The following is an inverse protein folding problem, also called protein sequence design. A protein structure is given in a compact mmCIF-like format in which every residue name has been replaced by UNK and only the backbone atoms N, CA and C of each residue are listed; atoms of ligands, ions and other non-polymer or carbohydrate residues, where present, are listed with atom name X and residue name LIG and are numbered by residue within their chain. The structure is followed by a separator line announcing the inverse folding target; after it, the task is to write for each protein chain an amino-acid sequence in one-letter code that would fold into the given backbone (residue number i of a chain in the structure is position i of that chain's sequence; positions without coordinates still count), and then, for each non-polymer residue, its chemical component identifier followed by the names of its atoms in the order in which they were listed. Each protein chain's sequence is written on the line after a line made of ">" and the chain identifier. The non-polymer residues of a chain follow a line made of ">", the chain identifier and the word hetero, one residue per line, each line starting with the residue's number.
data_IF_548349922852
#
_entry.id   IF_548349922852
#
_cell.length_a   1.000
_cell.length_b   1.000
_cell.length_c   1.000
_cell.angle_alpha   90.00
_cell.angle_beta   90.00
_cell.angle_gamma   90.00
#
_symmetry.space_group_name_H-M   'P 1'
#
loop_
_entity.id
_entity.type
_entity.pdbx_description
1 polymer ?
#
# COMPACT_ATOMS: atom_id res chain seq x y z
N UNK A 1 -29.44 -37.77 -5.16
CA UNK A 1 -28.23 -37.59 -4.30
C UNK A 1 -28.37 -37.57 -3.34
N UNK A 2 -28.36 -38.38 -1.92
CA UNK A 2 -28.77 -38.04 -0.67
C UNK A 2 -27.46 -38.01 -0.02
N UNK A 3 -27.43 -36.45 0.97
CA UNK A 3 -26.38 -36.57 1.77
C UNK A 3 -26.90 -36.67 2.89
N UNK A 4 -26.30 -37.63 4.15
CA UNK A 4 -25.60 -38.25 4.79
C UNK A 4 -24.82 -38.12 5.76
N UNK A 5 -24.72 -37.38 6.73
CA UNK A 5 -24.24 -37.75 8.02
C UNK A 5 -22.55 -37.43 7.63
N UNK A 6 -22.24 -36.28 7.99
CA UNK A 6 -20.33 -36.39 8.64
C UNK A 6 -20.46 -35.63 9.76
N UNK A 7 -20.72 -36.51 11.01
CA UNK A 7 -20.60 -36.06 12.36
C UNK A 7 -19.07 -35.67 13.10
N UNK A 8 -19.10 -34.48 13.54
CA UNK A 8 -17.87 -33.64 13.98
C UNK A 8 -17.53 -34.38 15.33
N UNK A 9 -16.36 -35.23 16.02
CA UNK A 9 -16.21 -35.14 17.15
C UNK A 9 -14.47 -36.00 16.93
N UNK A 10 -13.11 -36.23 17.36
CA UNK A 10 -13.27 -35.26 18.72
C UNK A 10 -11.80 -35.08 19.07
N UNK A 11 -10.94 -34.61 19.91
CA UNK A 11 -9.72 -34.03 19.87
C UNK A 11 -7.99 -34.84 19.80
N UNK A 12 -7.33 -34.21 19.69
CA UNK A 12 -5.65 -34.26 20.40
C UNK A 12 -4.85 -35.72 19.85
N UNK A 13 -4.21 -34.84 19.41
CA UNK A 13 -2.61 -35.72 19.18
C UNK A 13 -1.67 -34.07 19.77
N UNK A 14 -0.60 -34.47 21.21
CA UNK A 14 0.08 -33.69 21.38
C UNK A 14 1.65 -34.04 20.38
N UNK A 15 2.33 -32.96 20.51
CA UNK A 15 4.12 -32.99 20.53
C UNK A 15 5.05 -33.36 19.44
N UNK A 16 5.28 -33.30 18.35
CA UNK A 16 6.68 -33.48 18.09
C UNK A 16 7.55 -31.92 17.63
N UNK A 17 8.50 -31.23 18.65
CA UNK A 17 9.49 -30.37 18.62
C UNK A 17 10.21 -31.21 17.35
N UNK A 18 11.00 -30.49 16.53
CA UNK A 18 12.21 -30.31 15.48
C UNK A 18 12.47 -28.31 15.97
N UNK A 19 13.69 -28.61 16.59
CA UNK A 19 14.72 -27.34 16.12
C UNK A 19 14.79 -28.07 14.71
N UNK A 20 16.32 -27.10 13.72
CA UNK A 20 16.26 -25.59 13.97
C UNK A 20 17.32 -25.68 12.94
N UNK A 21 16.85 -24.19 12.04
CA UNK A 21 17.83 -23.72 11.47
C UNK A 21 17.31 -22.44 10.70
N UNK A 22 16.68 -21.95 11.58
CA UNK A 22 15.96 -20.41 10.97
C UNK A 22 17.04 -19.45 11.07
N UNK A 23 17.96 -18.68 10.83
CA UNK A 23 18.62 -17.15 10.68
C UNK A 23 17.48 -16.61 11.23
N UNK A 24 17.87 -16.24 12.62
CA UNK A 24 16.95 -14.73 13.46
C UNK A 24 17.23 -13.61 12.38
N UNK A 25 16.06 -13.21 12.61
CA UNK A 25 16.24 -12.09 11.87
C UNK A 25 17.26 -10.86 12.33
N UNK A 26 17.30 -10.83 13.40
CA UNK A 26 18.15 -9.92 14.44
C UNK A 26 19.39 -9.89 13.81
N UNK A 27 20.15 -11.40 13.74
CA UNK A 27 21.91 -11.43 12.96
C UNK A 27 21.57 -10.89 11.59
N UNK A 28 20.53 -11.05 11.30
CA UNK A 28 20.87 -10.12 9.39
C UNK A 28 20.52 -8.27 9.68
N UNK A 29 20.10 -8.11 10.55
CA UNK A 29 20.09 -6.66 11.14
C UNK A 29 20.86 -5.94 11.69
N UNK A 30 21.63 -7.11 12.48
CA UNK A 30 23.00 -6.08 12.94
C UNK A 30 24.10 -6.66 11.96
N UNK A 31 24.50 -7.46 10.83
CA UNK A 31 25.09 -7.24 9.87
C UNK A 31 25.15 -6.31 8.67
N UNK A 32 23.86 -5.16 8.86
CA UNK A 32 24.07 -3.96 8.01
C UNK A 32 24.40 -2.71 8.65
N UNK A 33 24.96 -2.55 9.79
CA UNK A 33 25.61 -1.92 10.72
C UNK A 33 27.06 -1.71 10.89
N UNK A 34 27.44 -2.57 10.83
CA UNK A 34 29.19 -2.74 10.61
C UNK A 34 29.97 -2.04 9.40
N UNK A 35 29.55 -1.88 8.81
CA UNK A 35 30.30 -1.40 7.45
C UNK A 35 30.31 -0.12 7.24
N UNK A 36 29.91 0.55 8.51
CA UNK A 36 30.36 2.33 8.53
C UNK A 36 31.65 2.38 8.84
N UNK A 37 32.85 2.09 8.48
CA UNK A 37 34.23 3.28 8.65
C UNK A 37 33.92 4.49 8.40
N UNK A 38 34.46 5.49 9.21
CA UNK A 38 35.18 6.26 10.02
C UNK A 38 35.67 7.21 8.55
N UNK A 39 34.99 8.42 8.47
CA UNK A 39 35.26 9.48 7.46
C UNK A 39 35.64 10.87 8.73
N UNK A 40 36.45 10.58 9.82
CA UNK A 40 36.52 11.61 10.43
C UNK A 40 38.06 12.03 10.20
N UNK A 41 38.37 13.36 9.64
CA UNK A 41 39.49 13.97 10.26
C UNK A 41 40.04 14.87 8.64
N UNK A 42 40.43 15.74 9.14
CA UNK A 42 41.17 17.19 8.82
C UNK A 42 39.90 18.49 8.91
N UNK A 43 40.35 19.32 9.71
CA UNK A 43 41.29 20.01 10.12
C UNK A 43 41.17 21.08 10.80
N UNK A 44 41.41 21.26 12.16
CA UNK A 44 41.68 22.56 13.44
C UNK A 44 42.32 24.00 12.60
N UNK A 45 41.43 24.53 13.65
CA UNK A 45 41.86 26.37 13.93
C UNK A 45 42.79 26.83 13.20
N UNK A 46 42.66 28.19 12.97
CA UNK A 46 42.89 29.40 14.16
C UNK A 46 42.59 30.56 13.52
N UNK A 47 41.77 31.84 13.83
CA UNK A 47 41.78 33.25 13.16
C UNK A 47 43.38 33.77 12.51
N UNK A 48 42.92 34.82 11.53
CA UNK A 48 43.65 35.62 11.77
C UNK A 48 42.80 36.89 11.01
N UNK A 49 43.29 37.90 11.50
CA UNK A 49 42.58 39.09 11.57
C UNK A 49 43.24 40.59 10.06
N UNK A 50 42.42 40.22 9.28
CA UNK A 50 42.18 42.01 8.73
C UNK A 50 41.74 42.42 7.90
N UNK A 51 40.15 43.00 7.81
CA UNK A 51 40.02 44.36 7.09
C UNK A 51 39.89 44.14 5.75
N UNK A 52 38.47 44.72 5.50
CA UNK A 52 37.41 45.96 4.64
C UNK A 52 38.04 45.53 3.21
N UNK A 53 36.66 45.10 2.22
CA UNK A 53 36.06 45.98 1.77
C UNK A 53 34.66 45.53 0.50
N UNK A 54 33.69 46.15 0.05
CA UNK A 54 32.65 45.96 0.14
C UNK A 54 32.74 44.65 -1.14
N UNK A 55 31.56 44.02 -1.21
CA UNK A 55 30.78 43.08 -2.11
C UNK A 55 29.52 42.29 -1.99
N UNK A 56 28.74 42.60 -2.60
CA UNK A 56 27.43 42.36 -2.91
C UNK A 56 26.57 41.08 -2.03
N UNK A 57 26.09 41.07 -1.34
CA UNK A 57 25.68 39.65 -0.69
C UNK A 57 24.76 39.45 -2.14
N UNK A 58 25.40 38.29 -2.21
CA UNK A 58 24.55 37.26 -3.29
C UNK A 58 23.41 36.96 -2.44
N UNK A 59 22.56 36.79 -2.23
CA UNK A 59 21.20 36.53 -1.72
C UNK A 59 21.05 34.72 -2.30
N UNK A 60 22.05 34.22 -1.56
CA UNK A 60 21.70 32.83 -1.70
C UNK A 60 20.40 32.73 -0.74
N UNK A 61 19.32 32.65 -1.31
CA UNK A 61 18.12 32.47 -0.80
C UNK A 61 18.37 30.83 -0.20
N UNK A 62 18.06 30.64 0.85
CA UNK A 62 18.19 29.40 1.99
C UNK A 62 16.95 28.50 0.80
N UNK A 63 17.15 28.01 0.47
CA UNK A 63 16.23 26.28 -0.92
C UNK A 63 16.06 25.77 0.83
N UNK A 64 15.10 25.68 1.24
CA UNK A 64 14.63 24.96 2.34
C UNK A 64 14.23 23.54 1.61
N UNK A 65 15.06 22.12 1.22
CA UNK A 65 14.65 21.06 0.60
C UNK A 65 13.48 20.48 1.77
N UNK A 66 12.24 20.33 0.91
CA UNK A 66 11.08 19.46 1.56
C UNK A 66 10.98 18.29 0.73
N UNK A 67 11.38 17.84 1.70
CA UNK A 67 11.17 15.73 1.29
C UNK A 67 9.68 15.59 0.32
N UNK A 68 9.00 16.34 1.16
CA UNK A 68 7.33 15.94 0.05
C UNK A 68 7.10 17.06 -1.08
N UNK A 69 7.77 17.41 -1.34
CA UNK A 69 7.80 18.52 -3.09
C UNK A 69 8.38 17.78 -4.12
N UNK A 70 7.52 17.61 -4.84
CA UNK A 70 7.84 17.01 -6.11
C UNK A 70 8.90 18.08 -6.81
N UNK A 71 9.67 17.76 -7.44
CA UNK A 71 10.69 18.69 -8.46
C UNK A 71 10.23 19.10 -9.76
N UNK A 72 10.32 20.08 -10.39
CA UNK A 72 9.66 20.31 -11.60
C UNK A 72 10.35 19.03 -12.52
N UNK A 73 11.15 17.92 -12.76
CA UNK A 73 11.25 17.02 -13.68
C UNK A 73 9.86 16.32 -12.98
N UNK A 74 9.76 15.54 -11.89
CA UNK A 74 8.90 14.74 -11.78
C UNK A 74 6.97 15.45 -11.72
N UNK A 75 6.90 16.54 -11.49
CA UNK A 75 5.91 16.84 -12.23
C UNK A 75 5.30 16.90 -13.58
N UNK A 76 6.77 16.95 -14.52
CA UNK A 76 6.53 16.71 -15.93
C UNK A 76 6.94 15.18 -16.38
N UNK A 77 7.46 14.65 -15.46
CA UNK A 77 6.88 13.17 -15.62
C UNK A 77 5.21 12.60 -15.00
N UNK A 78 4.68 13.01 -14.25
CA UNK A 78 3.36 12.85 -13.86
C UNK A 78 2.51 13.31 -15.09
N UNK A 79 2.67 14.37 -15.35
CA UNK A 79 1.93 15.56 -15.76
C UNK A 79 1.83 15.50 -17.59
N UNK A 80 3.18 15.41 -17.69
CA UNK A 80 3.80 15.62 -19.22
C UNK A 80 4.08 17.13 -19.21
N UNK A 81 3.98 18.17 -18.17
CA UNK A 81 4.13 19.19 -18.44
C UNK A 81 4.75 20.12 -16.91
N UNK A 82 6.08 20.65 -16.86
CA UNK A 82 6.24 21.33 -15.36
C UNK A 82 5.40 22.33 -14.74
N UNK A 83 4.31 22.71 -15.82
CA UNK A 83 3.61 23.91 -14.98
C UNK A 83 2.16 23.49 -15.11
N UNK A 84 2.12 22.51 -15.08
CA UNK A 84 0.74 21.60 -14.96
C UNK A 84 0.74 21.02 -13.47
N UNK A 85 -0.24 21.24 -12.82
CA UNK A 85 -0.60 21.35 -11.69
C UNK A 85 -2.47 20.09 -11.45
N UNK A 86 -2.75 19.60 -12.30
CA UNK A 86 -3.86 19.14 -12.40
C UNK A 86 -3.44 17.92 -13.73
N UNK A 87 -3.57 16.45 -13.49
CA UNK A 87 -3.60 15.45 -14.59
C UNK A 87 -5.31 14.72 -14.76
N UNK A 88 -5.64 14.77 -15.78
CA UNK A 88 -6.98 14.03 -16.64
C UNK A 88 -6.82 12.94 -17.11
N UNK A 89 -7.87 11.94 -16.98
CA UNK A 89 -7.92 10.50 -17.78
C UNK A 89 -9.63 10.99 -18.45
N UNK A 90 -9.66 10.11 -19.72
CA UNK A 90 -10.66 10.03 -20.37
C UNK A 90 -11.53 8.61 -19.54
N UNK A 91 -10.61 7.61 -18.76
CA UNK A 91 -11.19 6.34 -18.61
C UNK A 91 -12.51 6.92 -17.56
N UNK A 92 -13.66 6.55 -17.71
CA UNK A 92 -14.81 6.38 -17.03
C UNK A 92 -14.76 4.49 -15.86
N UNK A 93 -14.10 5.30 -14.83
CA UNK A 93 -13.36 3.89 -13.67
C UNK A 93 -14.63 3.88 -12.54
N UNK A 94 -15.31 2.63 -12.94
CA UNK A 94 -15.99 2.37 -10.46
C UNK A 94 -14.78 1.39 -10.13
N UNK A 95 -14.49 1.48 -8.73
CA UNK A 95 -14.44 0.35 -8.05
C UNK A 95 -15.85 -0.77 -8.02
N UNK A 96 -15.29 -1.69 -8.62
CA UNK A 96 -16.29 -3.14 -8.55
C UNK A 96 -16.84 -3.23 -7.18
N UNK A 97 -16.11 -2.63 -6.09
CA UNK A 97 -16.04 -2.93 -4.74
C UNK A 97 -17.50 -1.68 -3.78
N UNK A 98 -17.33 -0.59 -4.65
CA UNK A 98 -18.65 0.21 -4.07
C UNK A 98 -19.05 0.21 -4.71
N UNK A 99 -19.67 -0.60 -6.00
CA UNK A 99 -20.95 -0.93 -7.11
C UNK A 99 -21.92 -1.83 -6.32
N UNK A 100 -21.44 -2.87 -5.28
CA UNK A 100 -21.97 -3.94 -5.15
C UNK A 100 -22.72 -3.75 -3.15
N UNK A 101 -24.05 -3.73 -2.90
CA UNK A 101 -23.96 -3.00 -1.53
C UNK A 101 -23.05 -4.27 -0.69
N UNK A 102 -22.32 -4.04 0.31
CA UNK A 102 -21.34 -4.22 1.52
C UNK A 102 -22.38 -5.09 2.62
N UNK A 103 -21.85 -5.46 3.37
CA UNK A 103 -22.22 -5.88 4.93
C UNK A 103 -21.75 -4.85 5.81
N UNK A 104 -22.70 -4.67 6.75
CA UNK A 104 -22.26 -3.79 7.72
C UNK A 104 -21.04 -4.34 8.27
N UNK A 105 -19.69 -3.63 8.59
CA UNK A 105 -18.78 -3.15 9.48
C UNK A 105 -17.39 -3.94 8.86
N UNK A 106 -17.77 -4.02 7.34
CA UNK A 106 -16.76 -4.46 6.38
C UNK A 106 -15.94 -3.74 5.01
N UNK A 107 -17.46 -2.66 4.84
CA UNK A 107 -17.09 -1.51 3.95
C UNK A 107 -17.13 0.44 4.91
N UNK A 108 -16.29 0.93 3.99
CA UNK A 108 -16.71 2.64 4.53
C UNK A 108 -17.97 3.02 3.71
N UNK A 109 -17.71 4.21 3.67
CA UNK A 109 -19.22 5.14 3.57
C UNK A 109 -19.26 5.04 2.21
N UNK A 110 -17.88 4.58 1.18
CA UNK A 110 -18.10 4.92 0.41
C UNK A 110 -18.16 3.25 -0.75
N UNK A 111 -18.19 2.08 0.51
CA UNK A 111 -18.79 0.91 -0.07
C UNK A 111 -17.31 -0.14 -0.44
N UNK A 112 -15.90 0.70 -0.35
CA UNK A 112 -14.94 -0.10 -0.55
C UNK A 112 -14.80 -0.95 0.94
N UNK A 113 -14.13 -2.21 0.64
CA UNK A 113 -13.14 -2.63 2.12
C UNK A 113 -12.78 -1.66 2.68
N UNK A 114 -12.63 -1.95 4.29
CA UNK A 114 -11.95 -1.17 5.12
C UNK A 114 -10.28 -1.36 5.57
N UNK A 115 -10.32 -2.80 4.95
CA UNK A 115 -9.11 -2.97 5.16
C UNK A 115 -8.45 -4.14 3.45
N UNK A 116 -8.02 -3.66 3.05
CA UNK A 116 -7.45 -4.86 1.52
C UNK A 116 -5.78 -5.07 2.30
N UNK A 117 -4.84 -4.19 3.09
CA UNK A 117 -3.80 -4.47 3.63
C UNK A 117 -3.65 -4.57 5.25
N UNK A 118 -2.71 -5.11 5.58
CA UNK A 118 -2.62 -5.31 7.10
C UNK A 118 -1.22 -6.05 7.77
N UNK A 119 -0.56 -4.95 8.11
CA UNK A 119 0.80 -5.76 8.94
C UNK A 119 0.86 -4.39 9.96
N UNK A 120 1.95 -4.77 10.65
CA UNK A 120 2.23 -3.52 12.11
C UNK A 120 2.36 -2.48 12.42
N UNK A 121 2.17 -1.99 11.18
CA UNK A 121 2.58 -0.70 10.57
C UNK A 121 1.57 0.03 10.19
N UNK A 122 0.60 -0.63 9.48
CA UNK A 122 -0.29 -0.15 8.40
C UNK A 122 -1.84 -0.94 8.43
N UNK A 123 -2.98 -0.31 8.68
CA UNK A 123 -3.80 -1.38 8.48
C UNK A 123 -4.84 -0.51 7.66
N UNK A 124 -5.21 -0.40 6.16
CA UNK A 124 -6.30 0.20 5.58
C UNK A 124 -6.04 -0.34 4.08
N UNK A 125 -7.09 0.35 2.98
CA UNK A 125 -7.20 0.14 1.49
C UNK A 125 -6.33 0.76 0.62
N UNK A 126 -5.46 0.21 0.09
CA UNK A 126 -5.08 0.01 -1.00
C UNK A 126 -4.59 -0.89 -2.51
N UNK A 127 -5.85 -1.73 -2.35
CA UNK A 127 -6.37 -2.67 -3.50
C UNK A 127 -7.57 -2.26 -4.16
N UNK A 128 -7.57 -2.16 -5.17
CA UNK A 128 -8.70 -2.15 -6.08
C UNK A 128 -8.87 -2.79 -7.17
N UNK A 129 -10.19 -2.91 -7.71
CA UNK A 129 -10.20 -3.64 -8.88
C UNK A 129 -11.23 -2.90 -9.07
N UNK A 130 -10.72 -1.63 -10.69
CA UNK A 130 -11.22 -0.57 -11.12
C UNK A 130 -11.89 -1.30 -13.00
N UNK A 131 -13.56 -1.16 -13.18
CA UNK A 131 -13.89 -1.67 -14.15
C UNK A 131 -14.14 -0.22 -14.53
N UNK A 132 -14.36 -0.63 -16.48
CA UNK A 132 -14.46 0.70 -17.55
C UNK A 132 -16.38 0.34 -17.46
N UNK A 133 -16.83 1.53 -18.66
CA UNK A 133 -18.13 1.05 -19.50
C UNK A 133 -17.91 -0.07 -20.17
N UNK A 134 -18.86 -0.86 -20.16
CA UNK A 134 -18.95 -2.15 -21.05
C UNK A 134 -19.34 -3.38 -19.82
N UNK A 135 -18.60 -3.37 -18.94
CA UNK A 135 -18.51 -4.17 -17.61
C UNK A 135 -19.49 -3.53 -16.95
N UNK A 136 -20.09 -4.53 -15.93
CA UNK A 136 -20.77 -4.63 -15.04
C UNK A 136 -20.56 -5.60 -13.64
N UNK A 137 -19.93 -5.47 -12.82
CA UNK A 137 -20.19 -5.94 -11.33
C UNK A 137 -20.99 -6.60 -11.08
N UNK A 138 -20.92 -8.01 -11.11
CA UNK A 138 -22.02 -8.78 -10.81
C UNK A 138 -22.44 -9.26 -9.35
N UNK A 139 -21.26 -9.30 -8.48
CA UNK A 139 -20.81 -9.24 -7.57
C UNK A 139 -19.31 -9.69 -6.84
N UNK A 140 -19.06 -9.52 -5.61
CA UNK A 140 -17.85 -9.36 -4.93
C UNK A 140 -17.18 -10.41 -3.81
N UNK A 141 -16.54 -10.71 -3.47
CA UNK A 141 -15.87 -11.37 -2.53
C UNK A 141 -16.46 -10.63 -1.26
N UNK A 142 -16.78 -11.01 -0.14
CA UNK A 142 -17.06 -10.31 0.99
C UNK A 142 -15.75 -10.35 2.24
N UNK A 143 -15.56 -8.70 2.14
CA UNK A 143 -14.12 -8.98 3.09
C UNK A 143 -13.90 -9.34 4.11
N UNK A 144 -13.16 -9.35 4.95
CA UNK A 144 -12.65 -9.76 6.42
C UNK A 144 -13.10 -8.41 6.82
N UNK A 145 -13.96 -9.13 8.21
CA UNK A 145 -14.56 -8.40 9.17
C UNK A 145 -12.76 -7.59 9.66
N UNK A 146 -13.29 -6.16 9.86
CA UNK A 146 -11.66 -5.97 10.19
C UNK A 146 -11.51 -6.17 12.23
N UNK A 147 -12.82 -6.44 12.86
CA UNK A 147 -12.79 -7.18 13.77
C UNK A 147 -11.79 -8.55 13.83
N UNK A 148 -12.67 -9.68 12.82
CA UNK A 148 -11.51 -10.74 13.04
C UNK A 148 -10.05 -10.54 12.15
N UNK A 149 -9.82 -9.52 11.71
CA UNK A 149 -8.22 -9.44 11.28
C UNK A 149 -7.50 -9.03 12.18
N UNK A 150 -8.03 -8.37 13.29
CA UNK A 150 -7.29 -7.75 14.27
C UNK A 150 -6.88 -8.41 15.38
N UNK A 151 -7.39 -10.28 15.59
CA UNK A 151 -6.86 -11.30 16.12
C UNK A 151 -5.61 -11.18 16.05
N UNK A 152 -5.12 -10.68 14.80
CA UNK A 152 -3.20 -11.34 15.30
C UNK A 152 -2.95 -9.90 14.74
N UNK A 153 -1.28 -9.61 15.41
CA UNK A 153 -0.99 -8.01 14.86
C UNK A 153 -0.86 -7.49 14.01
N UNK A 154 -0.83 -8.63 12.71
CA UNK A 154 -0.90 -8.26 10.86
C UNK A 154 -0.42 -9.58 10.76
N UNK A 155 -0.32 -9.22 9.29
CA UNK A 155 -0.26 -10.47 8.16
C UNK A 155 1.24 -10.40 7.68
N UNK A 156 1.64 -11.10 6.90
CA UNK A 156 1.28 -12.44 6.75
C UNK A 156 1.53 -13.01 8.00
N UNK A 157 0.61 -14.42 8.07
CA UNK A 157 0.68 -15.14 9.56
C UNK A 157 1.19 -16.66 8.48
N UNK A 158 2.00 -17.79 9.28
CA UNK A 158 1.92 -19.23 8.94
C UNK A 158 0.48 -19.83 8.19
N UNK A 159 -0.35 -19.27 8.60
CA UNK A 159 -1.64 -19.72 7.44
C UNK A 159 -1.84 -18.63 6.31
N UNK A 160 -1.38 -17.58 6.39
CA UNK A 160 -1.74 -16.39 5.30
C UNK A 160 0.10 -15.54 4.96
N UNK A 161 -0.09 -15.96 3.43
CA UNK A 161 1.37 -15.61 3.18
C UNK A 161 1.53 -14.18 2.61
N UNK A 162 0.07 -13.49 2.70
CA UNK A 162 0.69 -12.34 2.00
C UNK A 162 -0.08 -11.33 3.29
N UNK A 163 0.51 -10.09 3.71
CA UNK A 163 -0.07 -9.10 4.40
C UNK A 163 -1.36 -8.14 3.35
N UNK A 164 -0.99 -8.54 2.19
CA UNK A 164 -2.74 -7.60 1.43
C UNK A 164 -3.43 -9.16 1.05
N UNK A 165 -4.87 -8.98 1.33
CA UNK A 165 -6.01 -9.81 1.18
C UNK A 165 -6.61 -9.39 -0.12
N UNK A 166 -6.14 -11.01 -0.89
CA UNK A 166 -7.19 -10.87 -2.36
C UNK A 166 -8.43 -10.19 -2.36
N UNK A 167 -8.28 -9.04 -3.02
CA UNK A 167 -9.62 -9.13 -3.93
C UNK A 167 -10.22 -9.39 -4.91
N UNK A 168 -11.83 -10.34 -5.03
CA UNK A 168 -12.22 -10.75 -6.18
C UNK A 168 -13.74 -10.23 -6.54
N UNK A 169 -13.80 -10.15 -7.70
CA UNK A 169 -15.04 -9.50 -8.90
C UNK A 169 -15.27 -10.68 -9.41
N UNK A 170 -16.62 -10.48 -9.64
CA UNK A 170 -17.21 -11.28 -10.67
C UNK A 170 -17.90 -10.35 -11.53
N UNK A 171 -17.25 -10.33 -12.82
CA UNK A 171 -17.71 -9.17 -13.91
C UNK A 171 -18.57 -9.79 -15.02
N UNK A 172 -19.87 -9.16 -15.44
CA UNK A 172 -20.46 -9.19 -16.86
C UNK A 172 -20.24 -8.50 -17.92
N UNK A 173 -20.75 -8.83 -19.18
CA UNK A 173 -20.43 -7.72 -20.08
C UNK A 173 -21.88 -6.92 -20.29
N UNK A 174 -21.81 -5.78 -20.44
CA UNK A 174 -23.00 -5.20 -20.50
C UNK A 174 -23.57 -5.41 -21.94
N UNK A 175 -25.12 -6.04 -22.42
CA UNK A 175 -25.60 -6.04 -23.27
C UNK A 175 -25.39 -4.03 -24.12
N UNK A 176 -25.60 -4.41 -25.09
CA UNK A 176 -25.63 -3.30 -25.98
C UNK A 176 -27.08 -3.35 -26.09
N UNK A 177 -27.46 -2.16 -25.75
CA UNK A 177 -28.94 -1.60 -26.17
C UNK A 177 -29.30 -1.59 -27.55
N UNK A 178 -28.93 -2.44 -28.56
CA UNK A 178 -30.08 -2.23 -29.90
C UNK A 178 -30.41 -0.98 -29.61
N UNK A 179 -30.59 0.16 -30.14
CA UNK A 179 -31.20 1.70 -30.03
C UNK A 179 -32.75 1.14 -31.32
N UNK A 180 -33.52 2.16 -31.17
CA UNK A 180 -35.12 1.69 -31.89
C UNK A 180 -34.24 1.49 -33.60
N UNK A 181 -34.65 0.24 -33.70
CA UNK A 181 -34.43 0.67 -35.18
C UNK A 181 -35.52 1.38 -36.26
N UNK A 182 -35.05 2.62 -36.65
CA UNK A 182 -35.82 3.32 -36.84
C UNK A 182 -36.18 3.02 -38.29
#
# INVERSE_FOLDING_TARGET
>A
MKLDDLTLDEAAVLAQEEEGIGEDGETFLAKLHDNNEDLSQTGELVNDISRESGSEAMHYGKVTYNPASWTPMEIAAATGDPGRSTVEHALELKSTYSEIEGKANTRDENGEPVVTSYHRCFMGTVDYIWRSEGLQTVRVLAPIPKQAMQWTPGFPTPKWGSDHIALVSELAFCSIKSGPKS
#
